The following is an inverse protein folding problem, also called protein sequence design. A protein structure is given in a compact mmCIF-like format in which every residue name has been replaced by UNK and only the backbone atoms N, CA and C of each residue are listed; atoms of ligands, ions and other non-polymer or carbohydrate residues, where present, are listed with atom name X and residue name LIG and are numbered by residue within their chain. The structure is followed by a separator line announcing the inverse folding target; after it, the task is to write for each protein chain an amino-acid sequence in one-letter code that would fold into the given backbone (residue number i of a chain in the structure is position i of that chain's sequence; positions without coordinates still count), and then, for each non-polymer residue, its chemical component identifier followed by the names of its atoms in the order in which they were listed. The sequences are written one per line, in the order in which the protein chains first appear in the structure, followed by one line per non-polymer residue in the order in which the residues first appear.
data_IF_636380185882
#
_entry.id   IF_636380185882
#
_cell.length_a   1.000
_cell.length_b   1.000
_cell.length_c   1.000
_cell.angle_alpha   90.00
_cell.angle_beta   90.00
_cell.angle_gamma   90.00
#
_symmetry.space_group_name_H-M   'P 1'
#
loop_
_entity.id
_entity.type
_entity.pdbx_description
1 polymer ?
#
# COMPACT_ATOMS: atom_id res chain seq x y z
N UNK A 1 15.37 22.15 -2.22
CA UNK A 1 14.55 21.12 -0.72
C UNK A 1 13.75 19.50 -1.12
N UNK A 2 15.15 19.18 -0.68
CA UNK A 2 14.70 17.94 -0.78
C UNK A 2 13.49 17.23 -0.65
N UNK A 3 13.48 16.11 -1.50
CA UNK A 3 12.04 15.21 -1.45
C UNK A 3 12.15 14.27 0.04
N UNK A 4 10.95 14.14 0.79
CA UNK A 4 11.04 13.70 1.78
C UNK A 4 10.00 12.34 1.86
N UNK A 5 11.23 11.27 1.83
CA UNK A 5 10.84 9.67 2.03
C UNK A 5 10.58 9.60 2.70
N UNK A 6 8.96 9.31 3.08
CA UNK A 6 8.79 8.11 4.45
C UNK A 6 8.82 7.23 3.92
N UNK A 7 9.96 6.63 4.68
CA UNK A 7 10.26 5.17 5.06
C UNK A 7 9.14 5.00 6.00
N UNK A 8 8.24 3.79 5.98
CA UNK A 8 7.53 2.96 7.08
C UNK A 8 8.62 1.65 7.47
N UNK A 9 8.82 1.80 8.61
CA UNK A 9 9.50 0.90 9.65
C UNK A 9 8.85 -0.24 9.64
N UNK A 10 8.43 -0.96 9.51
CA UNK A 10 7.43 -2.23 9.60
C UNK A 10 8.78 -3.42 10.65
N UNK A 11 8.45 -3.32 11.51
CA UNK A 11 8.92 -4.82 12.58
C UNK A 11 7.56 -5.12 12.63
N UNK A 12 7.43 -7.03 12.17
CA UNK A 12 6.63 -7.72 12.24
C UNK A 12 7.49 -8.37 13.72
N UNK A 13 6.16 -8.57 14.66
CA UNK A 13 6.74 -9.20 16.22
C UNK A 13 6.65 -10.64 15.33
N UNK A 14 7.12 -11.24 16.16
CA UNK A 14 7.44 -13.08 16.12
C UNK A 14 6.09 -13.70 16.71
N UNK A 15 5.31 -14.38 16.28
CA UNK A 15 4.46 -14.66 16.51
C UNK A 15 2.74 -15.09 16.09
N UNK A 16 2.28 -14.79 14.86
CA UNK A 16 1.44 -14.54 14.08
C UNK A 16 0.83 -15.82 13.51
N UNK A 17 -0.29 -16.46 13.62
CA UNK A 17 -0.44 -17.62 12.67
C UNK A 17 -0.01 -17.00 11.51
N UNK A 18 0.09 -18.18 10.85
CA UNK A 18 0.06 -18.06 9.24
C UNK A 18 -1.56 -18.21 8.78
N UNK A 19 -1.61 -17.21 8.24
CA UNK A 19 -3.42 -17.00 7.80
C UNK A 19 -3.32 -17.62 6.33
N UNK A 20 -3.29 -19.46 6.65
CA UNK A 20 -3.76 -20.21 5.80
C UNK A 20 -5.23 -20.51 5.74
N UNK A 21 -5.76 -20.25 5.23
CA UNK A 21 -7.65 -19.81 5.15
C UNK A 21 -7.77 -18.80 4.48
N UNK A 22 -7.69 -17.72 4.04
CA UNK A 22 -8.19 -16.59 3.17
C UNK A 22 -8.25 -17.21 1.71
N UNK A 23 -8.99 -17.65 1.28
CA UNK A 23 -9.24 -18.01 -0.16
C UNK A 23 -10.10 -16.79 -0.10
N UNK A 24 -9.69 -15.53 -1.18
CA UNK A 24 -10.52 -14.35 -1.28
C UNK A 24 -11.10 -14.92 -2.73
N UNK A 25 -11.91 -15.35 -3.28
CA UNK A 25 -12.67 -15.64 -4.24
C UNK A 25 -12.87 -14.33 -5.45
N UNK A 26 -11.25 -13.67 -5.40
CA UNK A 26 -10.94 -12.54 -6.22
C UNK A 26 -10.68 -12.98 -7.65
N UNK A 27 -10.60 -14.36 -7.88
CA UNK A 27 -9.58 -15.15 -8.52
C UNK A 27 -10.27 -14.82 -9.99
N UNK A 28 -11.85 -14.90 -9.95
CA UNK A 28 -12.90 -14.85 -11.23
C UNK A 28 -13.34 -13.13 -11.78
N UNK A 29 -12.92 -12.48 -11.21
CA UNK A 29 -13.04 -10.60 -11.44
C UNK A 29 -11.79 -10.31 -11.95
N UNK A 30 -10.53 -10.39 -11.85
CA UNK A 30 -9.37 -9.98 -12.01
C UNK A 30 -8.67 -9.85 -13.33
N UNK A 31 -9.37 -11.50 -13.68
CA UNK A 31 -8.53 -11.63 -14.84
C UNK A 31 -9.35 -10.47 -16.36
N UNK A 32 -10.44 -9.75 -16.23
CA UNK A 32 -11.31 -9.41 -17.40
C UNK A 32 -10.17 -7.95 -17.78
N UNK A 33 -9.72 -7.25 -17.10
CA UNK A 33 -9.27 -5.62 -16.78
C UNK A 33 -7.64 -5.32 -17.09
N UNK A 34 -6.79 -6.76 -16.63
CA UNK A 34 -5.29 -6.56 -16.89
C UNK A 34 -5.44 -5.88 -18.64
N UNK A 35 -4.47 -5.20 -18.22
CA UNK A 35 -4.29 -4.64 -19.64
C UNK A 35 -4.91 -4.10 -20.49
N UNK A 36 -6.07 -3.39 -19.84
CA UNK A 36 -6.85 -2.30 -20.92
C UNK A 36 -6.59 -0.71 -20.25
N UNK A 37 -5.86 0.02 -21.21
CA UNK A 37 -5.28 1.04 -21.71
C UNK A 37 -6.60 2.49 -21.62
N UNK A 38 -5.81 3.34 -20.72
CA UNK A 38 -6.33 4.81 -20.41
C UNK A 38 -5.68 5.70 -20.71
N UNK A 39 -6.44 7.36 -20.68
CA UNK A 39 -5.19 8.19 -20.90
C UNK A 39 -5.25 9.00 -19.99
N UNK A 40 -4.00 9.45 -19.33
CA UNK A 40 -4.93 10.88 -18.29
C UNK A 40 -5.20 11.86 -18.69
N UNK A 41 -6.69 12.50 -17.93
CA UNK A 41 -7.05 13.47 -19.14
C UNK A 41 -6.74 14.82 -18.13
N UNK A 42 -6.65 14.44 -16.74
CA UNK A 42 -6.28 15.87 -15.89
C UNK A 42 -4.89 15.31 -14.66
N UNK A 43 -4.52 16.57 -13.94
CA UNK A 43 -3.74 16.65 -13.33
C UNK A 43 -3.59 17.51 -11.86
N UNK A 44 -3.70 17.03 -10.88
CA UNK A 44 -4.13 18.18 -9.88
C UNK A 44 -3.37 17.71 -8.81
N UNK A 45 -2.00 18.34 -8.63
CA UNK A 45 -1.35 17.83 -7.74
C UNK A 45 -0.74 15.68 -7.56
N UNK A 46 -1.28 15.64 -6.33
CA UNK A 46 -0.95 14.01 -6.20
C UNK A 46 -2.36 13.21 -6.89
N UNK A 47 -3.23 14.42 -7.27
CA UNK A 47 -4.70 13.47 -8.53
C UNK A 47 -4.25 13.51 -9.30
N UNK A 48 -4.73 12.12 -10.47
CA UNK A 48 -4.64 12.42 -11.49
C UNK A 48 -5.86 11.26 -12.21
N UNK A 49 -6.23 12.09 -13.12
CA UNK A 49 -7.89 11.81 -13.49
C UNK A 49 -7.57 10.82 -15.21
N UNK A 50 -7.91 8.95 -14.70
CA UNK A 50 -7.71 8.79 -16.41
C UNK A 50 -9.21 8.65 -16.50
N UNK A 51 -8.48 8.22 -18.14
CA UNK A 51 -9.75 8.23 -19.09
C UNK A 51 -9.66 7.16 -20.20
N UNK A 52 -10.71 6.20 -19.89
CA UNK A 52 -10.40 5.05 -20.42
C UNK A 52 -11.54 5.04 -21.93
N UNK A 53 -10.96 4.38 -22.61
CA UNK A 53 -12.30 4.37 -24.49
C UNK A 53 -12.59 3.45 -24.20
N UNK A 54 -13.88 2.87 -23.51
CA UNK A 54 -14.32 1.60 -23.75
C UNK A 54 -14.99 1.83 -24.80
N UNK A 55 -14.90 0.75 -25.56
CA UNK A 55 -15.85 0.97 -26.64
C UNK A 55 -17.13 -0.11 -26.30
N UNK A 56 -18.16 0.55 -26.54
CA UNK A 56 -20.19 0.52 -26.21
C UNK A 56 -19.80 -1.15 -26.51
N UNK A 57 -19.25 -1.78 -27.45
CA UNK A 57 -19.69 -2.98 -28.13
C UNK A 57 -18.87 -4.24 -27.13
N UNK A 58 -18.06 -3.96 -26.13
CA UNK A 58 -17.91 -5.06 -25.50
C UNK A 58 -18.26 -4.69 -23.99
N UNK A 59 -19.86 -4.93 -23.68
CA UNK A 59 -20.22 -5.33 -22.16
C UNK A 59 -19.89 -5.79 -21.23
N UNK A 60 -18.60 -6.39 -21.81
CA UNK A 60 -17.50 -6.84 -20.42
C UNK A 60 -16.19 -6.26 -20.06
N UNK A 61 -16.09 -4.86 -20.57
CA UNK A 61 -15.02 -4.02 -20.32
C UNK A 61 -15.67 -3.36 -19.19
N UNK A 62 -15.42 -3.33 -17.83
CA UNK A 62 -15.66 -2.63 -16.62
C UNK A 62 -14.68 -1.57 -16.06
N UNK A 63 -15.21 -0.14 -15.75
CA UNK A 63 -13.83 0.32 -15.44
C UNK A 63 -13.27 -0.04 -14.28
N UNK A 64 -11.77 0.18 -14.20
CA UNK A 64 -10.83 -0.39 -13.14
C UNK A 64 -11.84 -0.29 -11.50
N UNK A 65 -11.77 -0.96 -11.33
CA UNK A 65 -12.08 -0.93 -9.44
C UNK A 65 -11.65 -0.18 -8.70
N UNK A 66 -11.96 0.03 -7.65
CA UNK A 66 -11.44 0.85 -6.49
C UNK A 66 -10.71 0.53 -5.96
N UNK A 67 -9.35 1.03 -5.78
CA UNK A 67 -8.59 0.06 -5.24
C UNK A 67 -7.39 -0.81 -6.11
N UNK A 68 -7.35 -0.79 -7.88
CA UNK A 68 -6.78 -1.32 -8.73
C UNK A 68 -5.39 -0.06 -8.74
N UNK A 69 -4.32 -0.79 -9.16
CA UNK A 69 -2.94 -0.13 -9.40
C UNK A 69 -3.24 0.24 -11.49
N UNK A 70 -3.09 1.19 -11.43
CA UNK A 70 -2.73 1.61 -12.66
C UNK A 70 -1.01 2.02 -12.78
N UNK A 71 -0.42 1.66 -14.16
CA UNK A 71 0.72 1.81 -14.28
C UNK A 71 0.85 2.69 -15.15
N UNK A 72 1.77 4.12 -15.03
CA UNK A 72 2.11 5.11 -16.03
C UNK A 72 3.51 4.89 -16.39
N UNK A 73 3.74 4.95 -17.37
CA UNK A 73 5.25 5.61 -18.17
C UNK A 73 5.31 6.79 -18.38
N UNK A 74 6.54 7.14 -17.44
CA UNK A 74 6.99 9.18 -17.54
C UNK A 74 7.47 8.55 -18.71
N UNK A 75 8.39 10.00 -19.10
CA UNK A 75 8.99 10.08 -20.11
C UNK A 75 10.42 9.70 -19.89
N UNK A 76 11.22 9.93 -18.60
CA UNK A 76 12.08 9.72 -18.32
C UNK A 76 12.57 8.29 -17.94
N UNK A 77 11.42 7.00 -18.63
CA UNK A 77 11.56 5.72 -18.62
C UNK A 77 10.99 4.81 -17.03
N UNK A 78 10.77 6.06 -15.99
CA UNK A 78 10.34 5.12 -14.67
C UNK A 78 8.97 4.95 -14.98
N UNK A 79 8.19 4.20 -13.96
CA UNK A 79 6.93 3.83 -14.13
C UNK A 79 6.97 4.39 -12.70
N UNK A 80 5.66 5.05 -12.78
CA UNK A 80 3.81 5.42 -11.55
C UNK A 80 3.49 4.60 -11.39
N UNK A 81 3.00 4.28 -10.49
CA UNK A 81 2.04 3.66 -9.73
C UNK A 81 1.24 4.47 -9.15
N UNK A 82 -0.41 4.50 -9.85
CA UNK A 82 -1.59 5.26 -9.04
C UNK A 82 -2.90 4.11 -8.90
N UNK A 83 -3.37 4.65 -7.93
CA UNK A 83 -4.05 3.82 -7.29
C UNK A 83 -5.62 4.55 -7.54
N UNK A 84 -6.58 3.79 -7.82
CA UNK A 84 -8.20 4.22 -8.40
C UNK A 84 -8.55 4.63 -7.11
N UNK A 85 -9.13 5.90 -6.57
CA UNK A 85 -9.70 6.58 -5.58
C UNK A 85 -11.56 6.55 -5.43
N UNK A 86 -12.00 6.65 -7.04
CA UNK A 86 -13.26 6.61 -6.90
C UNK A 86 -13.54 7.05 -9.04
N UNK A 87 -14.55 6.48 -9.17
CA UNK A 87 -14.54 6.73 -10.31
C UNK A 87 -15.64 8.19 -10.81
N UNK A 88 -15.46 8.85 -11.28
CA UNK A 88 -15.73 10.40 -11.90
C UNK A 88 -17.16 10.39 -12.68
N UNK A 89 -17.30 9.61 -13.42
CA UNK A 89 -17.95 9.51 -13.96
C UNK A 89 -17.80 9.42 -15.56
N UNK A 90 -17.94 9.22 -17.14
CA UNK A 90 -17.68 9.38 -18.50
C UNK A 90 -16.65 8.60 -18.78
N UNK A 91 -16.43 7.59 -17.88
CA UNK A 91 -15.76 6.20 -18.36
C UNK A 91 -13.95 7.08 -18.07
N UNK A 92 -14.20 7.92 -16.65
CA UNK A 92 -12.97 8.05 -15.87
C UNK A 92 -12.84 7.89 -14.59
N UNK A 93 -11.84 7.11 -14.30
CA UNK A 93 -11.41 7.50 -12.96
C UNK A 93 -10.53 8.38 -12.15
N UNK A 94 -10.63 8.57 -10.87
CA UNK A 94 -10.12 9.58 -10.26
C UNK A 94 -9.00 8.67 -9.72
N UNK A 95 -7.31 9.44 -9.52
CA UNK A 95 -6.40 8.07 -9.10
C UNK A 95 -5.72 9.36 -7.96
N UNK A 96 -4.72 8.92 -6.77
CA UNK A 96 -3.92 8.97 -5.96
C UNK A 96 -2.63 8.76 -6.46
N UNK A 97 -1.54 8.96 -6.92
CA UNK A 97 -0.21 9.04 -7.37
C UNK A 97 0.84 8.58 -6.12
N UNK A 98 1.32 7.69 -5.89
CA UNK A 98 1.80 6.80 -5.13
C UNK A 98 3.57 7.29 -4.96
N UNK A 99 3.85 7.99 -5.92
CA UNK A 99 5.33 9.47 -6.06
C UNK A 99 4.73 10.19 -6.65
N UNK A 100 6.13 11.40 -6.78
CA UNK A 100 5.84 12.37 -7.70
C UNK A 100 5.33 12.20 -8.84
N UNK A 101 4.08 13.27 -9.39
CA UNK A 101 3.53 13.62 -10.42
C UNK A 101 4.55 14.33 -11.50
N UNK A 102 5.43 15.00 -11.11
CA UNK A 102 6.67 15.81 -12.02
C UNK A 102 7.19 14.75 -13.47
N UNK A 103 6.50 15.77 -14.28
CA UNK A 103 6.93 14.96 -15.67
C UNK A 103 5.74 14.62 -16.46
N UNK A 104 4.43 14.45 -15.54
CA UNK A 104 3.36 13.95 -16.11
C UNK A 104 3.16 14.83 -17.04
N UNK A 105 1.88 14.21 -17.82
CA UNK A 105 1.37 15.52 -19.19
C UNK A 105 -0.04 14.76 -19.77
N UNK A 106 -1.11 15.10 -19.75
CA UNK A 106 -2.54 14.68 -20.41
C UNK A 106 -1.88 14.07 -21.79
N UNK A 107 -2.52 12.97 -22.08
CA UNK A 107 -2.47 12.32 -22.93
C UNK A 107 -1.32 10.88 -23.18
N UNK A 108 -1.03 10.87 -21.93
CA UNK A 108 -0.31 9.75 -21.05
C UNK A 108 -0.80 8.82 -20.92
N UNK A 109 -0.45 7.64 -21.83
CA UNK A 109 -0.89 5.84 -21.39
C UNK A 109 -0.89 5.64 -20.31
N UNK A 110 -1.80 4.91 -19.89
CA UNK A 110 -1.62 4.32 -18.43
C UNK A 110 -2.21 2.91 -18.55
N UNK A 111 -1.63 1.94 -18.02
CA UNK A 111 -2.43 0.23 -18.22
C UNK A 111 -2.81 0.32 -16.80
N UNK A 112 -4.08 -0.30 -16.66
CA UNK A 112 -4.66 -1.24 -15.84
C UNK A 112 -3.85 -2.50 -15.44
N UNK A 113 -3.51 -2.81 -14.04
CA UNK A 113 -3.26 -4.28 -13.88
C UNK A 113 -3.89 -4.87 -13.31
N UNK A 114 -5.18 -4.90 -12.96
CA UNK A 114 -6.63 -5.77 -12.47
C UNK A 114 -6.46 -5.85 -11.12
N UNK A 115 -5.18 -5.62 -10.09
CA UNK A 115 -5.04 -6.03 -9.22
C UNK A 115 -4.49 -4.67 -8.20
N UNK A 116 -5.04 -4.46 -7.11
CA UNK A 116 -4.77 -3.71 -5.83
C UNK A 116 -3.03 -3.55 -5.88
N UNK A 117 -2.54 -2.15 -5.47
CA UNK A 117 -1.09 -2.51 -4.75
C UNK A 117 -0.93 -2.94 -3.75
N UNK A 118 0.29 -4.36 -4.02
CA UNK A 118 0.67 -5.21 -3.29
C UNK A 118 2.02 -4.57 -2.34
N UNK A 119 1.73 -5.15 -0.84
CA UNK A 119 3.11 -5.05 0.07
C UNK A 119 3.65 -6.69 -0.36
N UNK A 120 5.35 -6.69 -0.28
CA UNK A 120 5.39 -8.20 0.14
C UNK A 120 5.34 -8.46 1.84
N UNK A 121 5.62 -9.96 1.91
CA UNK A 121 4.95 -10.32 3.13
C UNK A 121 6.23 -11.13 3.93
N UNK A 122 6.43 -11.81 4.97
CA UNK A 122 7.07 -13.18 4.94
C UNK A 122 8.47 -12.02 6.18
N UNK A 123 9.28 -13.79 6.38
CA UNK A 123 10.28 -13.30 7.23
C UNK A 123 11.77 -12.18 6.49
N UNK A 124 11.48 -12.75 4.96
CA UNK A 124 12.57 -11.76 4.47
C UNK A 124 12.74 -10.41 4.11
N UNK A 125 11.29 -9.80 4.51
CA UNK A 125 11.71 -8.10 5.29
C UNK A 125 12.11 -7.70 5.46
N UNK A 126 12.54 -8.43 6.74
CA UNK A 126 13.04 -8.23 8.30
C UNK A 126 14.05 -6.97 8.14
N UNK A 127 14.01 -5.96 8.42
CA UNK A 127 15.33 -5.08 8.57
C UNK A 127 15.74 -4.60 7.28
N UNK A 128 14.79 -4.67 6.61
CA UNK A 128 14.40 -3.89 4.80
C UNK A 128 14.21 -2.81 4.71
N UNK A 129 14.13 -1.75 3.74
CA UNK A 129 13.66 -0.65 3.30
C UNK A 129 12.87 -0.71 2.35
N UNK A 130 11.57 -0.59 2.30
CA UNK A 130 10.82 -0.02 1.17
C UNK A 130 10.39 0.78 0.82
N UNK A 131 9.58 1.38 -0.42
CA UNK A 131 9.03 2.47 -0.52
C UNK A 131 7.84 1.59 -0.61
N UNK A 132 6.21 2.83 -0.76
CA UNK A 132 5.05 2.37 -1.00
C UNK A 132 4.38 1.38 -1.82
N UNK A 133 4.94 0.73 -2.92
CA UNK A 133 4.96 -0.01 -3.55
C UNK A 133 5.60 -1.14 -3.87
N UNK A 134 6.38 -1.47 -1.94
CA UNK A 134 7.00 -2.64 -2.16
C UNK A 134 8.29 -2.80 -2.88
N UNK A 135 8.75 -1.90 -3.54
CA UNK A 135 10.37 -2.18 -4.24
C UNK A 135 11.26 -1.72 -3.35
N UNK A 136 12.23 -2.82 -2.95
CA UNK A 136 13.48 -2.33 -1.47
C UNK A 136 14.31 -0.98 -2.42
N UNK A 137 14.76 0.22 -1.33
CA UNK A 137 15.47 1.30 -1.34
C UNK A 137 16.64 1.66 -0.86
N UNK A 138 16.81 0.09 0.21
CA UNK A 138 18.29 -0.21 0.88
C UNK A 138 19.19 -0.28 0.60
N UNK A 139 19.68 -0.44 -1.28
CA UNK A 139 20.81 -0.19 -1.24
C UNK A 139 21.14 -1.76 -1.74
N UNK A 140 20.54 -2.71 -1.00
CA UNK A 140 20.68 -3.90 -0.72
C UNK A 140 20.26 -5.12 -2.09
N UNK A 141 20.67 -6.27 -2.19
CA UNK A 141 20.05 -7.13 -2.93
C UNK A 141 18.61 -7.43 -3.19
N UNK A 142 18.50 -7.49 -4.38
CA UNK A 142 16.43 -7.30 -4.44
C UNK A 142 16.46 -8.76 -4.27
N UNK A 143 15.22 -8.54 -3.22
CA UNK A 143 13.91 -9.40 -2.56
C UNK A 143 13.45 -10.57 -3.53
N UNK A 144 13.41 -11.85 -3.49
CA UNK A 144 13.60 -12.77 -4.63
C UNK A 144 11.83 -12.96 -3.25
N UNK A 145 10.56 -11.81 -3.73
CA UNK A 145 9.72 -12.00 -3.47
C UNK A 145 8.62 -13.61 -3.90
N UNK A 146 8.37 -14.41 -2.79
CA UNK A 146 7.41 -15.41 -3.17
C UNK A 146 5.90 -14.87 -2.84
N UNK A 147 5.64 -14.10 -1.55
CA UNK A 147 4.33 -13.64 -1.04
C UNK A 147 4.14 -12.03 -1.07
N UNK A 148 2.88 -11.88 -1.52
CA UNK A 148 2.48 -10.45 -1.48
C UNK A 148 1.17 -10.38 -0.93
N UNK A 149 0.86 -9.50 -0.25
CA UNK A 149 -0.74 -9.16 -0.16
C UNK A 149 -0.96 -7.52 -0.39
N UNK A 150 -2.17 -7.46 -0.47
CA UNK A 150 -2.63 -6.09 -1.27
C UNK A 150 -2.82 -5.35 0.41
N UNK A 151 -2.59 -4.02 0.30
CA UNK A 151 -2.51 -2.87 1.06
C UNK A 151 -4.10 -2.77 1.90
N UNK A 152 -4.71 -2.47 1.16
CA UNK A 152 -6.65 -2.97 0.92
C UNK A 152 -7.08 -4.06 1.63
N UNK A 153 -7.03 -4.17 3.13
CA UNK A 153 -7.71 -5.34 3.54
C UNK A 153 -8.58 -5.58 4.69
N UNK A 154 -9.79 -5.88 4.84
CA UNK A 154 -10.52 -6.16 5.67
C UNK A 154 -9.72 -6.61 6.93
N UNK A 155 -9.94 -5.72 8.40
CA UNK A 155 -9.72 -6.38 9.81
C UNK A 155 -9.87 -7.80 9.59
N UNK A 156 -8.87 -8.25 11.08
CA UNK A 156 -9.06 -9.82 11.34
C UNK A 156 -10.43 -10.27 11.82
N UNK A 157 -11.14 -11.21 11.34
CA UNK A 157 -12.50 -11.71 12.31
C UNK A 157 -11.99 -11.66 13.92
N UNK A 158 -13.44 -11.24 14.56
CA UNK A 158 -13.73 -11.13 15.81
C UNK A 158 -13.03 -12.72 16.36
N UNK A 159 -12.94 -13.72 15.99
CA UNK A 159 -12.84 -15.23 15.98
C UNK A 159 -11.30 -15.23 16.15
N UNK A 160 -10.76 -14.59 14.76
CA UNK A 160 -9.24 -14.74 15.17
C UNK A 160 -8.52 -13.92 15.94
N UNK A 161 -9.26 -12.98 16.92
CA UNK A 161 -8.57 -12.23 17.54
C UNK A 161 -8.37 -12.92 18.99
N UNK A 162 -6.82 -12.85 19.41
CA UNK A 162 -6.48 -13.29 20.55
C UNK A 162 -7.21 -12.14 22.06
N UNK A 163 -8.30 -12.99 22.70
CA UNK A 163 -8.58 -12.55 24.03
C UNK A 163 -7.71 -12.03 24.77
N UNK A 164 -6.79 -12.95 25.08
CA UNK A 164 -5.53 -13.16 26.25
C UNK A 164 -4.61 -11.86 26.06
N UNK A 165 -4.68 -11.13 27.38
CA UNK A 165 -3.67 -10.22 27.22
C UNK A 165 -2.52 -10.10 27.70
N UNK A 166 -1.46 -10.06 26.77
CA UNK A 166 0.19 -10.40 27.01
C UNK A 166 0.53 -8.81 26.89
N UNK A 167 1.90 -8.75 28.53
CA UNK A 167 2.78 -8.28 28.40
C UNK A 167 3.64 -8.07 26.79
N UNK A 168 4.03 -6.46 26.71
CA UNK A 168 5.50 -6.60 26.00
C UNK A 168 6.37 -5.81 26.52
N UNK A 169 7.20 -6.83 26.88
CA UNK A 169 8.42 -6.33 27.56
C UNK A 169 9.58 -5.71 27.09
N UNK A 170 9.63 -4.38 27.36
CA UNK A 170 10.40 -3.37 26.52
C UNK A 170 11.49 -3.17 26.85
N UNK A 171 12.55 -3.72 28.34
CA UNK A 171 13.78 -4.22 28.82
C UNK A 171 13.36 -2.31 29.74
N UNK A 172 12.54 -1.11 29.71
CA UNK A 172 13.12 -0.37 30.08
C UNK A 172 11.93 -0.45 31.57
N UNK A 173 13.53 -0.23 32.37
CA UNK A 173 11.61 -0.43 34.28
C UNK A 173 11.06 0.14 34.44
N UNK A 174 11.04 1.40 33.76
CA UNK A 174 9.86 2.16 34.54
C UNK A 174 8.80 2.37 33.52
N UNK A 175 8.91 1.34 32.28
CA UNK A 175 7.57 1.06 31.71
C UNK A 175 7.39 0.23 31.90
N UNK A 176 7.96 -1.28 32.39
CA UNK A 176 7.56 -2.56 32.27
C UNK A 176 7.01 -2.91 33.81
N UNK A 177 7.51 -1.72 34.97
CA UNK A 177 7.22 -1.82 36.13
C UNK A 177 5.69 -0.95 36.66
N UNK A 178 5.71 0.26 36.38
CA UNK A 178 4.66 0.96 36.61
C UNK A 178 3.49 1.11 35.59
N UNK A 179 3.71 1.24 33.91
CA UNK A 179 2.84 0.87 33.34
C UNK A 179 3.07 0.19 32.18
N UNK A 180 3.10 -1.36 32.41
CA UNK A 180 3.22 -2.41 31.41
C UNK A 180 2.53 -2.00 29.54
N UNK A 181 3.60 -2.20 28.21
CA UNK A 181 2.33 -2.11 27.38
C UNK A 181 2.36 -3.17 26.74
N UNK A 182 0.84 -3.40 26.87
CA UNK A 182 0.06 -4.98 26.05
C UNK A 182 0.33 -5.54 24.50
N UNK A 183 0.61 -6.29 24.06
CA UNK A 183 0.71 -7.03 22.86
C UNK A 183 -0.26 -6.45 22.07
N UNK A 184 -0.47 -5.55 21.00
CA UNK A 184 -1.42 -5.41 19.76
C UNK A 184 -1.81 -4.34 20.44
N UNK A 185 -2.30 -3.84 22.02
CA UNK A 185 -2.66 -2.56 22.55
C UNK A 185 -1.73 -0.78 21.51
N UNK A 186 -3.11 -0.11 21.54
CA UNK A 186 -2.48 1.57 20.97
C UNK A 186 -2.00 2.62 21.89
N UNK A 187 -0.94 2.75 22.15
CA UNK A 187 0.17 4.00 23.03
C UNK A 187 0.69 4.63 22.60
N UNK A 188 0.14 6.16 23.48
CA UNK A 188 0.15 7.11 23.12
C UNK A 188 1.62 7.48 24.26
N UNK A 189 2.67 8.29 23.81
CA UNK A 189 3.29 9.20 24.81
C UNK A 189 3.21 10.44 24.37
N UNK A 190 2.62 11.28 25.21
CA UNK A 190 2.48 12.41 25.60
C UNK A 190 3.75 13.43 26.22
N UNK A 191 3.84 14.69 25.66
CA UNK A 191 5.24 15.52 26.11
C UNK A 191 5.59 16.57 24.98
N UNK A 192 6.09 17.68 25.86
CA UNK A 192 7.24 18.95 24.93
C UNK A 192 8.26 18.26 24.21
N UNK A 193 8.52 19.36 23.52
CA UNK A 193 9.93 18.78 22.90
C UNK A 193 10.99 18.36 23.44
N UNK A 194 12.00 18.02 23.39
CA UNK A 194 13.25 17.31 23.99
C UNK A 194 13.34 16.36 25.56
N UNK A 195 11.97 15.88 25.54
CA UNK A 195 11.65 15.32 26.48
C UNK A 195 11.79 13.84 26.51
N UNK A 196 12.56 13.49 25.06
CA UNK A 196 13.04 12.00 25.11
C UNK A 196 11.82 10.93 24.30
N UNK A 197 10.86 11.32 23.97
CA UNK A 197 9.53 10.29 22.97
C UNK A 197 10.14 9.36 22.33
N UNK A 198 11.10 10.06 21.63
CA UNK A 198 11.76 9.60 20.45
C UNK A 198 12.94 8.57 20.67
N UNK A 199 13.50 8.62 21.91
CA UNK A 199 14.50 7.93 22.43
C UNK A 199 13.41 6.62 22.84
N UNK A 200 12.61 6.86 23.52
CA UNK A 200 11.82 5.63 24.15
C UNK A 200 11.26 4.73 23.05
N UNK A 201 10.76 5.30 21.50
CA UNK A 201 10.38 4.42 21.10
C UNK A 201 11.39 3.56 19.98
#
# INVERSE_FOLDING_TARGET
LTGSNFAVHLSVLPGTPDPAGYSYDIKNKVTAMAGTRGYISQIIGPVVDVHFDLDKADEAKDLPSIYDALKVKRPDGRELVIEVEQHIGEDTVRCVAMDSTDGLRRGLEVTCTGEPVEMPVGPQIRGRVMNVIGETIDGMNGLVMKDSLPIHREPPKFEDLKTTQEVLYTGIKVIDLLEPYLKGGKIGLFGGAGVGKTVLI
#
